data_IF_496618382330
#
_entry.id   IF_496618382330
#
_cell.length_a   1.000
_cell.length_b   1.000
_cell.length_c   1.000
_cell.angle_alpha   90.00
_cell.angle_beta   90.00
_cell.angle_gamma   90.00
#
_symmetry.space_group_name_H-M   'P 1'
#
loop_
_entity.id
_entity.type
_entity.pdbx_description
1 polymer ?
#
# COMPACT_ATOMS: atom_id res chain seq x y z
N UNK A 1 2.67 4.80 16.64
CA UNK A 1 2.74 4.76 15.60
C UNK A 1 3.19 6.22 15.74
N UNK A 2 3.89 6.48 14.25
CA UNK A 2 4.73 7.62 13.80
C UNK A 2 3.64 8.37 13.20
N UNK A 3 3.41 9.80 13.52
CA UNK A 3 2.37 10.83 12.53
C UNK A 3 2.37 10.75 11.37
N UNK A 4 3.33 10.34 10.72
CA UNK A 4 3.53 10.54 8.83
C UNK A 4 2.92 9.75 8.37
N UNK A 5 2.78 8.33 8.97
CA UNK A 5 2.02 7.09 8.57
C UNK A 5 0.38 7.24 8.38
N UNK A 6 -0.45 7.88 9.60
CA UNK A 6 -1.48 8.44 9.05
C UNK A 6 -2.37 9.42 8.83
N UNK A 7 -1.13 10.28 8.12
CA UNK A 7 -1.50 11.53 7.01
C UNK A 7 -0.87 11.36 6.14
N UNK A 8 -0.19 10.14 5.70
CA UNK A 8 0.21 9.50 4.42
C UNK A 8 -0.52 9.59 3.33
N UNK A 9 -1.83 8.90 3.53
CA UNK A 9 -3.09 8.82 2.39
C UNK A 9 -2.90 7.87 1.43
N UNK A 10 -1.74 8.24 0.85
CA UNK A 10 -1.15 7.79 -0.89
C UNK A 10 0.44 7.35 -0.48
N UNK A 11 0.72 5.96 -1.00
CA UNK A 11 1.95 5.66 -1.09
C UNK A 11 2.00 4.70 -2.45
N UNK A 12 3.25 4.77 -3.01
CA UNK A 12 3.70 3.95 -3.96
C UNK A 12 4.29 3.17 -4.05
N UNK A 13 3.98 1.57 -4.33
CA UNK A 13 4.48 0.28 -4.32
C UNK A 13 5.05 0.35 -5.80
N UNK A 14 6.52 -0.51 -5.92
CA UNK A 14 7.08 -0.60 -7.01
C UNK A 14 7.41 -2.09 -6.65
N UNK A 15 6.79 -3.46 -7.47
CA UNK A 15 7.49 -4.46 -7.69
C UNK A 15 8.15 -4.21 -8.84
N UNK A 16 10.08 -4.38 -8.74
CA UNK A 16 11.12 -4.36 -9.39
C UNK A 16 12.14 -5.33 -8.95
N UNK A 17 12.26 -5.99 -10.10
CA UNK A 17 13.52 -7.17 -10.09
C UNK A 17 13.28 -7.89 -11.35
N UNK A 18 14.04 -9.08 -11.38
CA UNK A 18 14.24 -9.82 -12.81
C UNK A 18 13.78 -10.22 -13.25
N UNK A 19 12.04 -10.66 -12.51
CA UNK A 19 11.00 -11.10 -13.18
C UNK A 19 10.31 -10.10 -14.06
N UNK A 20 10.46 -8.76 -14.41
CA UNK A 20 10.51 -7.78 -15.42
C UNK A 20 11.07 -8.36 -16.29
N UNK A 21 11.85 -9.05 -17.02
CA UNK A 21 13.06 -9.23 -18.63
C UNK A 21 12.18 -9.72 -19.10
N UNK A 22 11.52 -10.72 -18.58
CA UNK A 22 10.76 -12.34 -19.18
C UNK A 22 8.92 -11.49 -19.10
N UNK A 23 8.75 -10.95 -17.92
CA UNK A 23 7.57 -10.19 -17.92
C UNK A 23 7.08 -11.03 -17.25
N UNK A 24 7.04 -11.96 -15.81
CA UNK A 24 6.81 -13.38 -15.28
C UNK A 24 6.25 -12.69 -14.18
N UNK A 25 5.02 -13.40 -13.68
CA UNK A 25 5.03 -13.41 -12.11
C UNK A 25 6.09 -13.49 -11.21
N UNK A 26 6.22 -12.60 -10.18
CA UNK A 26 7.26 -12.43 -9.18
C UNK A 26 7.74 -13.37 -8.72
N UNK A 27 8.54 -14.57 -8.84
CA UNK A 27 8.82 -15.35 -8.07
C UNK A 27 7.74 -17.08 -8.06
N UNK A 28 6.65 -16.30 -7.98
CA UNK A 28 5.83 -17.29 -7.64
C UNK A 28 5.30 -17.85 -9.32
N UNK A 29 5.89 -17.13 -10.75
CA UNK A 29 5.97 -17.88 -11.58
C UNK A 29 6.61 -19.09 -11.54
N UNK A 30 7.92 -19.52 -10.97
CA UNK A 30 8.41 -20.72 -10.63
C UNK A 30 8.36 -21.47 -9.83
N UNK A 31 7.66 -21.09 -8.59
CA UNK A 31 7.20 -21.45 -7.37
C UNK A 31 5.86 -22.17 -8.06
N UNK A 32 5.21 -21.39 -8.74
CA UNK A 32 3.76 -22.13 -9.25
C UNK A 32 4.55 -23.11 -10.66
N UNK A 33 5.22 -23.61 -10.44
CA UNK A 33 5.57 -24.60 -11.73
C UNK A 33 5.31 -24.10 -13.20
N UNK A 34 5.04 -22.72 -13.28
CA UNK A 34 4.45 -22.31 -14.82
C UNK A 34 5.90 -21.92 -15.45
N UNK A 35 7.59 -21.45 -15.30
CA UNK A 35 8.24 -21.33 -15.38
C UNK A 35 9.45 -22.15 -14.67
N UNK A 36 10.17 -22.72 -15.03
CA UNK A 36 11.35 -23.93 -14.67
C UNK A 36 12.31 -23.00 -14.33
N UNK A 37 12.59 -23.17 -12.84
CA UNK A 37 13.48 -22.46 -11.97
C UNK A 37 14.60 -22.21 -12.77
N UNK A 38 15.69 -22.68 -13.52
CA UNK A 38 16.71 -22.21 -14.09
C UNK A 38 16.68 -20.96 -15.20
N UNK A 39 15.18 -21.15 -15.77
CA UNK A 39 14.96 -20.30 -16.57
C UNK A 39 14.47 -18.66 -16.05
N UNK A 40 13.76 -19.12 -14.89
CA UNK A 40 13.29 -17.90 -14.01
C UNK A 40 14.84 -17.53 -13.77
N UNK A 41 15.60 -17.79 -13.67
CA UNK A 41 17.27 -17.11 -12.78
C UNK A 41 17.64 -17.11 -14.15
N UNK A 42 18.15 -17.38 -14.95
CA UNK A 42 18.45 -17.01 -16.43
C UNK A 42 17.63 -15.70 -16.51
N UNK A 43 16.85 -14.99 -16.19
CA UNK A 43 16.57 -13.33 -16.43
C UNK A 43 17.48 -12.67 -15.96
N UNK A 44 18.41 -12.83 -14.54
CA UNK A 44 19.28 -12.45 -14.26
C UNK A 44 20.64 -11.61 -15.32
N UNK A 45 20.67 -12.46 -16.70
CA UNK A 45 21.34 -11.82 -17.70
C UNK A 45 20.75 -10.83 -18.51
N UNK A 46 19.10 -10.71 -18.24
CA UNK A 46 19.01 -9.57 -19.17
C UNK A 46 18.19 -8.13 -18.08
N UNK A 47 18.26 -8.13 -16.74
CA UNK A 47 18.09 -7.26 -15.79
C UNK A 47 19.07 -5.61 -15.81
N UNK A 48 19.41 -5.32 -16.66
CA UNK A 48 19.82 -4.20 -16.88
C UNK A 48 19.92 -2.79 -16.36
N UNK A 49 18.46 -2.52 -15.94
CA UNK A 49 18.20 -1.43 -15.31
C UNK A 49 18.28 0.56 -16.46
N UNK A 50 18.81 0.09 -17.51
CA UNK A 50 19.64 1.03 -18.50
C UNK A 50 19.31 2.63 -18.41
N UNK A 51 17.62 2.70 -18.45
CA UNK A 51 16.48 3.64 -18.71
C UNK A 51 16.17 4.54 -17.35
N UNK A 52 16.58 3.44 -15.95
CA UNK A 52 16.30 3.72 -14.80
C UNK A 52 16.80 5.26 -13.98
N UNK A 53 15.68 6.39 -13.79
CA UNK A 53 16.29 7.33 -13.35
C UNK A 53 15.13 7.34 -12.06
N UNK A 54 16.10 7.88 -10.88
CA UNK A 54 15.21 7.62 -9.60
C UNK A 54 14.33 8.71 -9.71
N UNK A 55 15.21 10.23 -10.15
CA UNK A 55 14.75 11.18 -10.07
C UNK A 55 13.24 11.35 -10.70
N UNK A 56 13.11 10.74 -12.00
CA UNK A 56 11.68 10.91 -12.60
C UNK A 56 10.74 9.63 -11.77
N UNK A 57 10.99 9.06 -11.38
CA UNK A 57 10.35 8.26 -10.19
C UNK A 57 9.53 9.08 -9.44
N UNK A 58 10.96 9.83 -8.51
CA UNK A 58 10.27 10.11 -7.46
C UNK A 58 9.34 11.90 -8.17
N UNK A 59 9.66 12.09 -8.98
CA UNK A 59 8.81 13.38 -9.64
C UNK A 59 7.60 12.96 -9.87
N UNK A 60 7.44 11.51 -10.53
CA UNK A 60 6.28 11.09 -10.47
C UNK A 60 5.19 10.82 -9.42
N UNK A 61 6.05 10.28 -8.16
CA UNK A 61 5.42 10.14 -7.57
C UNK A 61 5.03 11.46 -6.25
N UNK A 62 5.51 12.59 -6.56
CA UNK A 62 5.16 13.85 -5.97
C UNK A 62 4.07 14.03 -6.83
N UNK A 63 4.28 14.23 -8.41
CA UNK A 63 2.84 14.67 -8.97
C UNK A 63 1.44 13.97 -8.65
N UNK A 64 1.69 12.24 -8.26
CA UNK A 64 0.73 11.31 -7.90
C UNK A 64 0.19 11.98 -6.86
N UNK A 65 0.95 12.84 -6.09
CA UNK A 65 0.54 12.64 -4.44
C UNK A 65 0.67 12.13 -3.52
N UNK A 66 2.04 11.23 -3.89
CA UNK A 66 2.17 10.41 -2.51
C UNK A 66 2.95 11.13 -1.91
N UNK A 67 2.90 10.64 -0.29
CA UNK A 67 3.90 11.24 0.64
C UNK A 67 4.39 9.96 0.74
N UNK A 68 5.09 8.79 -0.05
CA UNK A 68 6.03 7.77 0.46
C UNK A 68 5.87 6.84 -0.25
N UNK A 69 7.05 6.11 -0.58
CA UNK A 69 7.04 5.01 -1.77
C UNK A 69 7.39 4.08 -1.14
N UNK A 70 7.27 2.66 -1.54
CA UNK A 70 7.86 1.71 -1.22
C UNK A 70 8.67 0.51 -2.27
N UNK A 71 9.71 0.21 -2.47
CA UNK A 71 10.31 -0.43 -3.60
C UNK A 71 10.97 -1.76 -2.78
N UNK A 72 11.09 -2.94 -3.71
CA UNK A 72 10.90 -4.38 -3.57
C UNK A 72 12.33 -4.44 -3.12
N UNK A 73 12.86 -4.24 -1.88
CA UNK A 73 14.60 -4.65 -1.81
C UNK A 73 15.25 -5.77 -2.14
N UNK A 74 14.17 -6.99 -1.66
CA UNK A 74 14.23 -8.47 -2.15
C UNK A 74 12.94 -9.01 -2.18
N UNK A 75 12.65 -9.40 -3.31
CA UNK A 75 11.30 -10.42 -3.29
C UNK A 75 11.50 -11.78 -2.91
N UNK A 76 10.56 -12.92 -2.96
CA UNK A 76 10.93 -14.53 -2.83
C UNK A 76 11.96 -15.36 -3.71
N UNK A 77 12.44 -14.55 -4.88
CA UNK A 77 13.33 -14.84 -5.58
C UNK A 77 14.57 -14.64 -4.77
N UNK A 78 15.00 -14.03 -3.58
CA UNK A 78 16.01 -13.94 -3.21
C UNK A 78 17.14 -12.49 -3.53
N UNK A 79 16.33 -12.29 -4.74
CA UNK A 79 17.41 -11.22 -5.64
C UNK A 79 17.26 -9.76 -5.39
N UNK A 80 18.81 -9.21 -4.30
CA UNK A 80 19.02 -8.19 -3.42
C UNK A 80 18.87 -7.07 -4.45
N UNK A 81 18.61 -5.98 -4.89
CA UNK A 81 18.37 -4.64 -5.73
C UNK A 81 19.64 -3.76 -5.02
N UNK A 82 20.46 -4.21 -3.64
CA UNK A 82 21.46 -3.46 -3.38
C UNK A 82 22.58 -4.14 -3.18
N UNK A 83 23.97 -3.20 -3.10
CA UNK A 83 25.55 -4.20 -2.59
C UNK A 83 25.08 -4.81 -1.34
N UNK A 84 24.61 -6.02 -1.59
CA UNK A 84 24.45 -7.07 -0.03
C UNK A 84 25.91 -7.49 0.23
N UNK A 85 26.41 -7.39 1.63
CA UNK A 85 27.12 -7.76 2.11
C UNK A 85 27.17 -9.55 2.41
N UNK A 86 25.71 -9.67 2.85
CA UNK A 86 25.51 -10.90 3.33
C UNK A 86 24.74 -11.64 1.78
N UNK A 87 25.24 -13.04 1.64
CA UNK A 87 25.34 -13.81 0.26
C UNK A 87 25.76 -13.21 -0.93
N UNK A 88 25.16 -13.77 -2.33
CA UNK A 88 25.79 -13.16 -3.46
C UNK A 88 24.83 -13.35 -4.26
N UNK A 89 23.96 -12.65 -4.55
CA UNK A 89 22.77 -13.18 -5.06
C UNK A 89 22.14 -11.38 -4.74
N UNK A 90 22.50 -10.62 -5.75
CA UNK A 90 21.90 -9.48 -5.92
C UNK A 90 22.04 -8.96 -7.37
N UNK A 91 21.45 -7.88 -7.56
CA UNK A 91 21.64 -6.55 -9.18
C UNK A 91 23.23 -6.37 -9.20
N UNK A 92 23.82 -6.23 -8.25
CA UNK A 92 25.15 -5.59 -8.35
C UNK A 92 26.24 -6.67 -9.00
N UNK A 93 26.08 -7.45 -7.94
CA UNK A 93 26.73 -8.46 -8.80
C UNK A 93 26.39 -9.75 -9.97
N UNK A 94 25.31 -9.77 -10.16
CA UNK A 94 24.75 -11.13 -11.40
C UNK A 94 23.72 -10.12 -12.21
N UNK A 95 23.94 -8.99 -12.23
CA UNK A 95 23.72 -8.74 -13.48
C UNK A 95 23.92 -7.47 -14.21
N UNK A 96 23.49 -7.55 -15.64
CA UNK A 96 24.21 -6.14 -16.20
C UNK A 96 24.53 -4.59 -15.69
N UNK A 97 23.00 -4.67 -14.59
CA UNK A 97 22.67 -3.22 -13.79
C UNK A 97 24.01 -2.88 -13.29
N UNK A 98 24.51 -3.57 -12.68
CA UNK A 98 25.93 -4.08 -11.69
C UNK A 98 25.67 -2.57 -10.46
N UNK A 99 25.29 -2.22 -10.57
CA UNK A 99 24.72 -0.71 -9.57
C UNK A 99 23.79 -1.11 -8.10
N UNK A 100 24.03 -0.67 -7.20
CA UNK A 100 22.97 -0.20 -6.37
C UNK A 100 22.16 0.56 -6.50
N UNK A 101 20.24 -0.07 -6.39
CA UNK A 101 19.32 0.28 -7.25
C UNK A 101 18.43 1.02 -5.59
N UNK A 102 19.07 0.75 -4.47
CA UNK A 102 18.49 1.65 -3.34
C UNK A 102 18.40 2.77 -2.86
N UNK A 103 19.73 2.90 -2.98
CA UNK A 103 20.40 4.00 -2.41
C UNK A 103 20.13 5.21 -2.94
N UNK A 104 20.30 5.32 -4.94
CA UNK A 104 19.61 6.47 -5.38
C UNK A 104 18.38 6.29 -5.38
N UNK A 105 17.39 5.25 -5.16
CA UNK A 105 15.98 5.92 -4.60
C UNK A 105 15.63 6.09 -3.55
N UNK A 106 16.21 6.07 -2.50
CA UNK A 106 16.71 6.58 -0.82
C UNK A 106 16.44 7.93 -1.19
N UNK A 107 17.80 8.16 -1.62
CA UNK A 107 18.00 9.82 -2.03
C UNK A 107 16.94 10.53 -3.15
N UNK A 108 16.10 10.16 -4.03
CA UNK A 108 15.72 10.68 -4.87
C UNK A 108 14.21 10.94 -3.87
N UNK A 109 14.14 10.20 -3.32
CA UNK A 109 13.10 10.10 -2.94
C UNK A 109 13.25 11.43 -1.56
N UNK A 110 14.28 11.50 -0.73
CA UNK A 110 14.74 12.22 0.04
C UNK A 110 14.81 13.86 0.02
N UNK A 111 14.93 14.02 -1.18
CA UNK A 111 15.06 15.27 -1.72
C UNK A 111 13.73 15.74 -2.02
N UNK A 112 12.60 14.98 -2.51
CA UNK A 112 11.56 15.49 -2.44
C UNK A 112 10.48 15.85 -1.26
N UNK A 113 11.00 15.04 -0.31
CA UNK A 113 10.44 15.13 1.04
C UNK A 113 9.58 13.87 1.39
N UNK A 114 9.63 13.08 -0.29
CA UNK A 114 8.91 11.76 0.31
C UNK A 114 9.67 10.56 1.36
N UNK A 115 8.54 10.48 2.29
CA UNK A 115 9.24 8.93 2.93
C UNK A 115 9.64 7.51 1.98
N UNK A 116 10.70 7.19 2.86
CA UNK A 116 11.08 6.40 2.34
C UNK A 116 10.80 4.50 3.20
N UNK A 117 10.31 3.85 1.67
CA UNK A 117 9.81 2.19 2.33
C UNK A 117 10.53 1.37 1.58
N UNK A 118 11.01 0.21 2.02
CA UNK A 118 11.55 -0.98 1.55
C UNK A 118 10.55 -1.97 1.64
N UNK A 119 10.51 -2.78 1.21
CA UNK A 119 10.06 -3.78 1.20
C UNK A 119 11.04 -4.97 1.37
N UNK A 120 10.93 -5.95 1.77
CA UNK A 120 11.69 -7.27 2.25
C UNK A 120 10.68 -8.78 2.56
N UNK A 121 11.25 -9.27 1.71
CA UNK A 121 10.70 -10.65 2.01
C UNK A 121 11.18 -11.43 2.64
N UNK A 122 10.57 -12.13 3.43
CA UNK A 122 10.66 -13.25 4.26
C UNK A 122 11.66 -14.48 3.81
N UNK A 123 10.60 -14.79 2.90
CA UNK A 123 10.92 -15.97 2.06
C UNK A 123 12.31 -15.49 0.96
N UNK A 124 13.30 -16.53 1.09
CA UNK A 124 14.09 -16.74 -0.08
C UNK A 124 14.18 -18.25 -0.54
N UNK A 125 13.57 -18.20 -1.75
CA UNK A 125 13.10 -19.89 -2.26
C UNK A 125 14.10 -20.11 -3.02
N UNK A 126 15.40 -19.14 -2.97
CA UNK A 126 16.73 -19.37 -3.84
C UNK A 126 17.92 -20.11 -3.05
N UNK A 127 17.32 -19.32 -1.62
CA UNK A 127 18.10 -19.73 -0.84
C UNK A 127 18.76 -21.25 -0.18
N UNK A 128 19.74 -21.83 -0.22
CA UNK A 128 20.28 -23.38 -0.13
C UNK A 128 19.25 -23.33 0.91
N UNK A 129 19.80 -22.77 2.34
CA UNK A 129 19.32 -23.53 3.52
C UNK A 129 17.84 -22.84 4.11
N UNK A 130 17.07 -22.25 2.87
CA UNK A 130 15.99 -21.75 3.13
C UNK A 130 14.84 -22.94 3.70
N UNK A 131 14.85 -23.78 2.68
CA UNK A 131 13.49 -25.34 2.81
C UNK A 131 14.12 -26.41 3.58
N UNK A 132 15.11 -25.55 4.46
CA UNK A 132 15.52 -26.72 5.30
C UNK A 132 15.21 -27.22 7.07
N UNK A 133 13.94 -26.39 7.54
CA UNK A 133 13.60 -26.38 8.26
C UNK A 133 11.69 -26.43 7.89
N UNK A 134 10.95 -28.13 7.87
CA UNK A 134 9.81 -27.54 8.07
C UNK A 134 8.49 -27.32 8.93
N UNK A 135 7.36 -26.65 8.49
CA UNK A 135 6.47 -26.06 9.49
C UNK A 135 5.82 -26.99 10.60
N UNK A 136 5.72 -26.30 11.60
CA UNK A 136 5.05 -26.99 13.31
C UNK A 136 4.05 -27.60 12.65
N UNK A 137 3.94 -28.84 13.04
CA UNK A 137 2.91 -30.03 12.87
C UNK A 137 2.71 -30.80 10.97
N UNK A 138 3.16 -30.21 9.90
CA UNK A 138 3.65 -30.82 8.64
C UNK A 138 4.31 -32.72 8.53
N UNK A 139 3.28 -33.23 7.85
CA UNK A 139 3.95 -34.34 8.02
C UNK A 139 5.31 -34.71 6.89
N UNK A 140 6.43 -35.51 7.87
CA UNK A 140 7.56 -35.52 7.09
C UNK A 140 7.58 -36.05 5.67
N UNK A 141 6.28 -36.41 5.05
CA UNK A 141 6.33 -37.15 3.84
C UNK A 141 5.81 -36.61 2.66
N UNK A 142 5.05 -35.28 3.57
CA UNK A 142 4.67 -34.47 2.47
C UNK A 142 5.55 -33.18 2.40
N UNK A 143 5.74 -33.30 1.19
CA UNK A 143 7.21 -32.64 0.39
C UNK A 143 6.67 -30.88 0.11
N UNK A 144 5.40 -30.97 -0.41
CA UNK A 144 4.72 -30.05 -0.74
C UNK A 144 5.98 -28.96 -1.88
N UNK A 145 6.05 -28.16 -1.86
CA UNK A 145 6.54 -27.48 -2.56
C UNK A 145 8.28 -27.42 -2.00
N UNK A 146 9.51 -27.87 -3.10
CA UNK A 146 10.31 -28.17 -2.50
C UNK A 146 12.06 -26.61 -2.59
N UNK A 147 11.13 -25.58 -2.93
CA UNK A 147 11.29 -24.60 -2.35
C UNK A 147 10.91 -24.02 -1.04
N UNK A 148 9.86 -24.26 -0.76
CA UNK A 148 9.62 -24.57 0.55
C UNK A 148 9.86 -25.61 1.74
N UNK A 149 10.00 -26.30 1.50
CA UNK A 149 9.68 -27.77 2.38
C UNK A 149 11.59 -28.51 2.04
N UNK A 150 12.08 -29.06 3.21
CA UNK A 150 12.66 -29.97 2.98
C UNK A 150 12.22 -31.44 2.62
N UNK A 151 13.38 -32.19 1.98
CA UNK A 151 12.67 -33.75 1.72
C UNK A 151 12.37 -34.31 2.91
N UNK A 152 12.37 -35.64 3.11
CA UNK A 152 11.97 -36.69 4.20
C UNK A 152 13.78 -36.49 4.92
N UNK A 153 14.03 -36.76 6.01
CA UNK A 153 15.40 -36.88 6.35
C UNK A 153 16.56 -35.80 5.86
N UNK A 154 15.84 -34.94 5.34
CA UNK A 154 17.06 -33.59 4.99
C UNK A 154 16.84 -32.11 6.14
N UNK A 155 16.10 -32.25 7.42
CA UNK A 155 15.34 -31.35 7.79
C UNK A 155 17.11 -30.89 8.35
N UNK A 156 17.77 -29.96 8.59
CA UNK A 156 18.56 -29.19 9.41
C UNK A 156 18.46 -28.06 9.93
N UNK A 157 18.03 -27.84 11.69
CA UNK A 157 17.78 -26.72 12.07
C UNK A 157 19.08 -26.08 12.15
N UNK A 158 20.19 -25.99 11.90
CA UNK A 158 21.24 -25.69 11.93
C UNK A 158 21.60 -24.66 10.64
N UNK A 159 21.37 -25.32 9.41
CA UNK A 159 21.09 -24.59 8.55
C UNK A 159 20.09 -23.86 8.31
N UNK A 160 18.86 -23.62 8.63
CA UNK A 160 17.85 -22.73 8.93
C UNK A 160 18.09 -21.57 9.83
N UNK A 161 19.13 -22.05 11.27
CA UNK A 161 19.37 -20.71 11.89
C UNK A 161 20.66 -20.34 11.29
N UNK A 162 21.44 -20.47 10.27
CA UNK A 162 22.54 -19.84 9.25
C UNK A 162 21.46 -19.12 8.34
N UNK A 163 20.16 -19.31 7.88
CA UNK A 163 19.42 -18.60 7.26
C UNK A 163 18.63 -17.60 7.74
N UNK A 164 18.61 -17.77 8.83
CA UNK A 164 18.22 -16.77 10.04
C UNK A 164 19.54 -15.51 9.97
N UNK A 165 20.35 -15.87 10.51
CA UNK A 165 21.11 -14.78 10.08
C UNK A 165 21.88 -14.45 9.33
N UNK A 166 21.88 -15.23 8.30
CA UNK A 166 21.28 -14.14 6.92
C UNK A 166 20.60 -13.65 6.40
N UNK A 167 19.56 -13.49 7.11
CA UNK A 167 18.25 -12.77 6.78
C UNK A 167 18.40 -11.59 7.96
N UNK A 168 19.11 -11.62 8.87
CA UNK A 168 19.44 -10.88 9.84
C UNK A 168 20.56 -9.80 9.48
N UNK A 169 21.67 -10.45 8.62
CA UNK A 169 22.45 -9.43 8.46
C UNK A 169 21.69 -8.41 7.49
N UNK A 170 21.08 -8.89 6.37
CA UNK A 170 20.29 -8.49 5.64
C UNK A 170 19.55 -7.49 6.09
N UNK A 171 18.40 -7.21 7.07
CA UNK A 171 17.88 -5.99 7.46
C UNK A 171 18.98 -5.50 8.15
N UNK A 172 20.18 -5.26 8.88
CA UNK A 172 20.87 -4.68 9.71
C UNK A 172 21.28 -4.03 8.73
N UNK A 173 21.40 -4.32 7.34
CA UNK A 173 22.32 -3.80 6.39
C UNK A 173 21.14 -2.32 5.68
N UNK A 174 20.16 -2.89 5.27
CA UNK A 174 18.79 -1.77 4.86
C UNK A 174 18.62 -0.93 6.26
N UNK A 175 18.73 -1.37 7.32
CA UNK A 175 18.09 -0.30 8.46
C UNK A 175 19.46 0.46 8.65
N UNK A 176 20.52 -0.15 8.48
CA UNK A 176 21.65 0.70 8.67
C UNK A 176 22.63 1.54 7.45
N UNK A 177 22.23 1.04 6.46
CA UNK A 177 22.44 1.78 5.13
C UNK A 177 21.47 2.86 4.57
N UNK A 178 20.30 2.70 4.74
CA UNK A 178 19.34 3.00 4.07
C UNK A 178 17.77 4.03 5.25
N UNK A 179 18.19 3.59 6.27
CA UNK A 179 17.37 4.18 7.47
C UNK A 179 15.73 4.53 7.07
N UNK A 180 15.04 3.74 6.51
CA UNK A 180 13.80 3.38 6.13
C UNK A 180 13.01 3.83 6.93
N UNK A 181 11.27 4.97 6.69
CA UNK A 181 10.45 5.53 7.08
C UNK A 181 9.65 4.39 7.48
N UNK A 182 9.65 3.38 6.43
CA UNK A 182 8.38 2.68 6.28
C UNK A 182 9.73 0.25 6.32
N UNK A 183 9.65 -0.62 6.46
CA UNK A 183 10.19 -1.25 6.51
C UNK A 183 8.44 -2.92 6.24
N UNK A 184 8.70 -3.25 5.05
CA UNK A 184 7.13 -3.37 4.76
C UNK A 184 7.46 -5.22 4.82
N UNK A 185 7.37 -6.32 5.21
CA UNK A 185 7.74 -7.07 5.32
C UNK A 185 6.82 -8.11 4.91
N UNK A 186 7.23 -9.24 4.29
CA UNK A 186 6.13 -10.19 3.33
C UNK A 186 6.62 -11.82 3.28
N UNK A 187 5.76 -12.77 3.39
CA UNK A 187 6.30 -14.19 3.20
C UNK A 187 6.26 -14.73 4.45
N UNK A 188 6.03 -14.39 5.43
CA UNK A 188 5.96 -14.93 6.74
C UNK A 188 5.20 -16.65 6.81
N UNK A 189 4.42 -16.46 5.74
CA UNK A 189 3.23 -17.02 5.61
C UNK A 189 3.30 -19.14 6.21
N UNK A 190 4.98 -18.89 5.86
CA UNK A 190 4.90 -20.44 5.61
C UNK A 190 5.74 -21.73 6.58
N UNK A 191 6.11 -20.60 7.62
CA UNK A 191 6.18 -20.77 9.14
C UNK A 191 5.93 -20.18 10.21
N UNK A 192 6.15 -20.47 11.65
CA UNK A 192 5.46 -20.08 12.78
C UNK A 192 6.33 -18.54 12.97
N UNK A 193 5.75 -18.21 13.60
CA UNK A 193 6.38 -16.73 14.45
C UNK A 193 7.66 -17.17 14.76
N UNK A 194 7.76 -18.25 16.17
CA UNK A 194 8.42 -18.90 16.97
C UNK A 194 9.25 -19.37 15.72
N UNK A 195 9.33 -20.33 14.83
CA UNK A 195 10.43 -20.84 14.16
C UNK A 195 11.14 -19.19 13.47
N UNK A 196 10.57 -18.30 12.90
CA UNK A 196 11.51 -17.21 12.45
C UNK A 196 11.96 -16.46 13.25
N UNK A 197 11.17 -16.97 14.70
CA UNK A 197 12.36 -15.55 16.00
C UNK A 197 11.71 -14.09 15.39
N UNK A 198 10.37 -13.66 15.23
CA UNK A 198 9.87 -12.35 14.78
C UNK A 198 9.56 -11.57 16.17
N UNK A 199 9.50 -12.22 17.97
CA UNK A 199 10.00 -11.23 18.62
C UNK A 199 11.23 -10.77 18.42
N UNK A 200 12.56 -11.92 18.46
CA UNK A 200 13.56 -11.36 18.43
C UNK A 200 13.84 -10.27 16.98
N UNK A 201 13.42 -10.45 16.04
CA UNK A 201 13.57 -9.16 15.37
C UNK A 201 13.10 -8.14 15.05
N UNK A 202 11.51 -8.12 16.08
CA UNK A 202 11.17 -6.96 15.80
C UNK A 202 12.00 -5.72 16.86
N UNK A 203 12.47 -6.44 18.40
CA UNK A 203 13.30 -6.12 19.26
C UNK A 203 15.15 -5.75 18.60
N UNK A 204 15.27 -6.24 17.13
CA UNK A 204 16.21 -5.92 16.75
C UNK A 204 15.74 -4.62 15.94
N UNK A 205 14.71 -4.80 15.35
CA UNK A 205 14.64 -3.20 14.46
C UNK A 205 14.63 -2.39 15.75
N UNK A 206 13.15 -2.70 16.64
CA UNK A 206 13.54 -1.21 17.42
C UNK A 206 14.46 -0.89 18.03
N UNK A 207 15.39 -1.48 18.48
CA UNK A 207 16.86 -1.20 18.68
C UNK A 207 17.06 -0.31 17.83
N UNK A 208 17.69 -0.19 16.74
CA UNK A 208 18.08 -0.01 15.28
C UNK A 208 17.55 1.09 14.87
N UNK A 209 16.61 1.05 14.38
CA UNK A 209 15.87 1.73 14.14
C UNK A 209 14.22 1.91 14.38
N UNK A 210 14.22 3.05 15.49
CA UNK A 210 13.19 3.08 16.22
C UNK A 210 11.85 3.68 16.02
N UNK A 211 12.39 4.69 14.97
CA UNK A 211 11.54 5.24 13.99
C UNK A 211 11.25 5.08 12.98
N UNK A 212 11.11 3.79 12.18
CA UNK A 212 10.79 3.01 11.08
C UNK A 212 9.37 2.24 11.58
N UNK A 213 8.58 2.61 10.88
CA UNK A 213 7.31 2.03 10.72
C UNK A 213 7.10 0.68 10.10
N UNK A 214 6.67 -0.61 11.13
CA UNK A 214 6.29 -1.46 10.33
C UNK A 214 5.12 -2.13 10.35
N UNK A 215 4.76 -3.23 9.07
CA UNK A 215 3.22 -3.70 8.71
C UNK A 215 3.36 -4.93 9.32
N UNK A 216 1.96 -5.15 9.27
CA UNK A 216 1.27 -6.67 10.45
C UNK A 216 1.61 -7.91 10.07
N UNK A 217 3.20 -7.95 8.39
CA UNK A 217 3.50 -9.02 8.72
C UNK A 217 4.42 -9.65 9.40
N UNK A 218 4.76 -8.76 10.50
CA UNK A 218 5.99 -9.26 11.50
C UNK A 218 4.74 -9.61 12.65
N UNK A 219 3.69 -10.69 12.17
CA UNK A 219 3.40 -11.28 12.89
C UNK A 219 2.88 -10.67 14.84
N UNK A 220 1.69 -9.98 14.52
CA UNK A 220 1.75 -9.44 16.40
C UNK A 220 2.68 -8.46 16.74
N UNK A 221 3.64 -7.94 16.05
CA UNK A 221 4.64 -6.92 16.17
C UNK A 221 4.21 -6.08 15.21
N UNK A 222 4.10 -5.53 14.58
CA UNK A 222 3.52 -4.71 13.58
C UNK A 222 3.04 -3.65 13.70
N UNK A 223 2.85 -2.74 13.47
CA UNK A 223 2.18 -1.02 13.97
C UNK A 223 0.63 -0.98 13.25
N UNK A 224 0.92 -1.48 12.02
CA UNK A 224 -0.85 -1.39 11.52
C UNK A 224 -0.93 -2.51 10.86
N UNK A 225 -2.27 -2.53 9.91
CA UNK A 225 -3.03 -3.70 9.58
C UNK A 225 -2.38 -3.85 7.59
N UNK A 226 -2.65 -4.99 7.47
CA UNK A 226 -2.46 -4.97 5.68
C UNK A 226 -3.33 -5.99 5.06
N UNK A 227 -4.88 -4.90 4.75
CA UNK A 227 -5.32 -5.51 3.73
C UNK A 227 -4.84 -5.77 2.45
N UNK A 228 -4.81 -6.65 1.31
CA UNK A 228 -4.39 -6.73 0.10
C UNK A 228 -5.64 -7.00 -0.76
N UNK A 229 -5.50 -6.47 -1.73
CA UNK A 229 -6.44 -6.33 -3.20
C UNK A 229 -7.99 -5.56 -3.06
N UNK A 230 -8.49 -5.83 -1.63
CA UNK A 230 -9.73 -5.62 -1.69
C UNK A 230 -10.07 -4.35 -0.84
N UNK A 231 -10.70 -3.69 -1.05
CA UNK A 231 -10.97 -2.42 0.12
C UNK A 231 -11.75 -3.10 1.17
N UNK A 232 -11.40 -3.19 2.68
CA UNK A 232 -12.52 -3.96 3.68
C UNK A 232 -13.56 -2.99 3.69
N UNK A 233 -14.67 -4.18 3.50
CA UNK A 233 -16.40 -3.29 3.72
C UNK A 233 -16.10 -3.01 5.20
N UNK A 234 -15.88 -3.33 6.33
CA UNK A 234 -15.17 -3.01 7.65
C UNK A 234 -13.74 -2.54 7.84
N UNK A 235 -13.40 -1.07 8.13
CA UNK A 235 -12.36 -0.72 8.55
C UNK A 235 -11.17 -1.78 9.60
N UNK A 236 -10.16 -1.80 9.57
CA UNK A 236 -9.54 -2.77 10.87
C UNK A 236 -9.26 -1.71 11.68
N UNK A 237 -9.00 -1.84 12.99
CA UNK A 237 -9.39 -1.49 14.52
C UNK A 237 -7.75 -0.56 14.02
N UNK A 238 -7.51 0.24 14.50
CA UNK A 238 -6.27 0.80 14.15
C UNK A 238 -6.16 1.24 12.72
N UNK A 239 -4.51 2.13 12.99
CA UNK A 239 -3.70 2.41 11.27
C UNK A 239 -4.32 0.69 10.87
N UNK A 240 -4.43 1.48 9.36
CA UNK A 240 -4.05 0.35 8.43
C UNK A 240 -3.95 0.73 6.69
N UNK A 241 -3.40 0.02 6.16
CA UNK A 241 -2.43 -0.19 4.99
C UNK A 241 -3.49 -0.59 3.67
N UNK A 242 -4.29 -0.41 2.75
CA UNK A 242 -4.18 -1.09 1.66
C UNK A 242 -3.48 -1.38 0.46
N UNK A 243 -2.65 -2.68 0.44
CA UNK A 243 -2.14 -2.46 -1.12
C UNK A 243 -2.74 -3.28 -2.24
N UNK A 244 -2.84 -2.38 -3.13
CA UNK A 244 -3.57 -2.68 -4.67
C UNK A 244 -2.87 -2.51 -5.40
N UNK A 245 -2.91 -3.15 -6.42
CA UNK A 245 -2.58 -3.43 -8.13
C UNK A 245 -2.62 -2.54 -8.56
N UNK A 246 -2.43 -1.62 -9.94
CA UNK A 246 -3.30 -0.75 -10.70
C UNK A 246 -3.46 -1.72 -11.97
N UNK A 247 -3.01 -2.98 -12.38
CA UNK A 247 -3.52 -3.78 -13.06
C UNK A 247 -4.08 -5.01 -11.91
N UNK A 248 -3.73 -6.37 -13.11
CA UNK A 248 -3.85 -7.63 -11.91
C UNK A 248 -2.87 -8.40 -11.35
N UNK A 249 -1.48 -7.44 -12.04
CA UNK A 249 -0.38 -7.95 -11.20
C UNK A 249 0.85 -6.72 -10.74
N UNK A 250 1.41 -7.68 -10.00
CA UNK A 250 2.43 -6.59 -9.00
C UNK A 250 3.17 -5.95 -9.59
N UNK A 251 4.34 -7.37 -10.21
CA UNK A 251 5.49 -7.26 -11.37
C UNK A 251 5.10 -6.72 -12.88
N UNK A 252 5.83 -6.46 -13.19
CA UNK A 252 5.52 -6.08 -14.80
C UNK A 252 5.45 -7.47 -15.88
N UNK A 253 4.20 -7.50 -16.05
CA UNK A 253 3.81 -8.35 -16.97
C UNK A 253 3.22 -7.96 -18.81
N UNK A 254 3.90 -8.02 -19.40
CA UNK A 254 3.35 -7.28 -21.12
C UNK A 254 1.71 -7.53 -21.48
N UNK A 255 1.33 -9.23 -20.78
CA UNK A 255 -0.23 -9.20 -21.45
C UNK A 255 -0.76 -9.23 -20.41
N UNK A 256 -1.08 -8.46 -19.05
CA UNK A 256 -1.95 -8.18 -18.33
C UNK A 256 -2.08 -6.18 -18.60
N UNK A 257 -2.95 -6.40 -19.86
CA UNK A 257 -3.59 -5.03 -19.81
C UNK A 257 -5.15 -4.91 -19.03
N UNK A 258 -5.25 -5.81 -17.93
CA UNK A 258 -6.45 -5.31 -17.50
C UNK A 258 -6.28 -4.34 -16.15
N UNK A 259 -5.78 -2.78 -16.79
CA UNK A 259 -5.45 -1.25 -15.58
C UNK A 259 -6.98 -1.14 -15.07
N UNK A 260 -7.06 -1.40 -13.89
CA UNK A 260 -8.06 -0.34 -13.43
C UNK A 260 -7.84 1.46 -13.76
N UNK A 261 -9.13 1.47 -14.27
CA UNK A 261 -9.81 3.09 -14.30
C UNK A 261 -9.73 4.00 -13.83
N UNK A 262 -9.11 5.53 -14.28
CA UNK A 262 -8.73 6.10 -13.00
C UNK A 262 -9.95 6.43 -12.28
N UNK A 263 -11.20 6.07 -12.29
CA UNK A 263 -12.48 6.11 -11.80
C UNK A 263 -12.56 5.53 -10.70
N UNK A 264 -12.06 3.90 -11.19
CA UNK A 264 -12.34 3.22 -10.24
C UNK A 264 -10.79 3.29 -9.38
N UNK A 265 -9.66 3.72 -9.44
CA UNK A 265 -8.81 4.27 -8.60
C UNK A 265 -8.72 5.27 -7.74
N UNK A 266 -9.83 6.47 -8.07
CA UNK A 266 -10.59 7.80 -7.13
C UNK A 266 -11.67 6.85 -6.51
N UNK A 267 -11.90 6.07 -6.74
CA UNK A 267 -12.87 5.19 -5.77
C UNK A 267 -12.36 4.70 -4.82
N UNK A 268 -11.25 3.41 -5.12
CA UNK A 268 -10.82 2.64 -3.83
C UNK A 268 -9.93 4.06 -3.22
N UNK A 269 -9.44 4.96 -3.60
CA UNK A 269 -8.78 5.59 -2.93
C UNK A 269 -9.96 6.58 -1.83
N UNK A 270 -10.97 7.10 -1.91
CA UNK A 270 -11.55 7.72 -1.63
C UNK A 270 -12.41 6.53 -0.62
N UNK A 271 -12.80 5.47 -0.67
CA UNK A 271 -13.01 4.55 0.28
C UNK A 271 -11.88 4.22 1.45
N UNK A 272 -11.01 4.07 1.02
CA UNK A 272 -9.28 4.21 2.02
C UNK A 272 -9.52 5.20 2.57
N UNK A 273 -9.04 6.36 2.09
CA UNK A 273 -8.97 7.41 3.25
C UNK A 273 -10.51 7.64 3.88
N UNK A 274 -11.30 7.41 3.59
CA UNK A 274 -12.75 7.38 4.16
C UNK A 274 -12.73 6.56 5.60
N UNK A 275 -12.39 5.05 5.49
CA UNK A 275 -11.94 4.14 6.39
C UNK A 275 -11.13 4.61 7.69
N UNK A 276 -10.28 5.56 6.92
CA UNK A 276 -9.12 6.29 8.06
C UNK A 276 -7.88 5.07 7.55
N UNK A 277 -7.50 4.70 6.33
CA UNK A 277 -6.46 3.97 5.86
C UNK A 277 -5.50 4.54 5.35
N UNK A 278 -4.60 4.13 4.95
CA UNK A 278 -3.94 4.76 3.34
C UNK A 278 -3.84 3.73 2.13
N UNK A 279 -3.86 4.21 0.93
CA UNK A 279 -3.87 3.13 -0.52
C UNK A 279 -2.27 3.49 -0.29
N UNK A 280 -1.34 2.29 -0.43
CA UNK A 280 -0.08 1.74 -1.55
C UNK A 280 -0.33 0.86 -2.74
N UNK A 281 -0.68 2.14 -3.69
CA UNK A 281 -1.01 1.41 -5.18
C UNK A 281 0.29 1.47 -5.68
N UNK A 282 0.15 -0.13 -6.82
CA UNK A 282 1.40 -0.76 -6.95
C UNK A 282 1.36 -0.52 -8.61
N UNK A 283 3.00 0.09 -8.55
CA UNK A 283 3.20 -0.19 -10.00
C UNK A 283 4.41 -1.04 -10.47
N UNK A 284 4.63 -1.59 -11.67
CA UNK A 284 5.32 -3.13 -11.78
C UNK A 284 6.34 -2.08 -13.01
N UNK A 285 7.54 -1.80 -12.71
CA UNK A 285 8.68 -1.10 -14.22
C UNK A 285 8.94 -2.41 -14.68
N UNK A 286 9.57 -1.93 -16.02
CA UNK A 286 10.34 -2.90 -16.47
C UNK A 286 11.37 -3.22 -16.65
N UNK A 287 12.45 -3.95 -17.04
CA UNK A 287 13.71 -4.02 -16.24
C UNK A 287 14.53 -3.39 -17.10
N UNK A 288 14.47 -2.30 -18.08
CA UNK A 288 15.08 -1.13 -17.52
C UNK A 288 15.15 -0.06 -16.72
N UNK A 289 13.90 -0.21 -16.20
CA UNK A 289 13.37 0.53 -14.98
C UNK A 289 12.63 1.43 -15.70
N UNK A 290 11.74 1.24 -16.74
CA UNK A 290 10.64 2.66 -17.52
C UNK A 290 9.45 2.12 -16.27
N UNK A 291 8.46 2.66 -15.82
CA UNK A 291 7.30 2.56 -15.58
C UNK A 291 6.34 2.65 -16.78
N UNK A 292 5.51 1.58 -16.97
CA UNK A 292 4.43 1.38 -18.10
C UNK A 292 3.64 2.86 -18.07
N UNK A 293 3.77 3.33 -19.62
CA UNK A 293 3.29 4.43 -19.55
C UNK A 293 1.78 4.56 -18.94
N UNK A 294 0.86 3.39 -19.24
CA UNK A 294 -0.52 3.16 -18.86
C UNK A 294 -0.22 3.09 -17.44
N UNK A 295 0.29 2.64 -16.22
CA UNK A 295 0.22 2.74 -15.22
C UNK A 295 0.91 4.07 -14.82
N UNK A 296 1.62 5.06 -15.53
CA UNK A 296 1.75 6.26 -15.23
C UNK A 296 1.20 7.30 -15.28
N UNK A 297 0.27 6.89 -16.39
CA UNK A 297 -1.20 7.57 -16.63
C UNK A 297 -2.17 7.83 -15.39
N UNK A 298 -2.23 6.54 -15.14
CA UNK A 298 -3.20 6.34 -13.89
C UNK A 298 -3.03 7.18 -12.95
N UNK A 299 -1.59 6.99 -11.79
CA UNK A 299 -0.36 7.60 -11.28
C UNK A 299 -1.12 9.28 -11.46
N UNK A 300 -0.81 9.57 -12.65
CA UNK A 300 -1.01 11.01 -12.74
C UNK A 300 -2.66 11.70 -12.59
N UNK A 301 -3.51 11.14 -13.37
CA UNK A 301 -4.81 11.21 -13.34
C UNK A 301 -5.64 11.19 -11.88
N UNK A 302 -5.10 9.62 -11.09
CA UNK A 302 -5.04 10.21 -9.72
C UNK A 302 -4.48 11.45 -8.91
N UNK A 303 -3.62 11.98 -9.10
CA UNK A 303 -3.08 13.04 -8.90
C UNK A 303 -3.67 14.10 -8.88
N UNK A 304 -3.91 14.38 -10.41
CA UNK A 304 -4.55 15.51 -10.57
C UNK A 304 -6.32 15.54 -10.22
N UNK A 305 -6.77 14.64 -9.97
CA UNK A 305 -8.11 14.85 -9.30
C UNK A 305 -7.41 15.13 -7.84
N UNK A 306 -6.51 14.35 -6.54
CA UNK A 306 -6.12 14.71 -5.47
C UNK A 306 -6.14 16.24 -5.48
N UNK A 307 -5.30 16.65 -6.54
CA UNK A 307 -4.78 18.07 -6.43
C UNK A 307 -6.06 19.04 -6.45
N UNK A 308 -7.15 18.75 -7.20
CA UNK A 308 -8.47 19.51 -7.37
C UNK A 308 -9.28 19.22 -6.20
N UNK A 309 -8.94 18.29 -4.99
CA UNK A 309 -9.76 18.07 -3.82
C UNK A 309 -9.17 17.74 -2.96
N UNK A 310 -7.79 18.67 -2.85
CA UNK A 310 -6.85 18.09 -1.52
C UNK A 310 -7.13 18.78 -0.21
N UNK A 311 -7.85 19.44 0.05
CA UNK A 311 -8.68 19.71 1.53
C UNK A 311 -9.65 18.21 1.80
N UNK A 312 -10.07 18.01 1.03
CA UNK A 312 -10.96 16.79 1.16
C UNK A 312 -9.87 15.55 2.13
N UNK A 313 -8.38 15.62 1.18
CA UNK A 313 -7.57 14.05 1.26
C UNK A 313 -6.68 14.16 2.15
N UNK A 314 -6.24 15.77 2.36
CA UNK A 314 -5.26 16.19 3.27
C UNK A 314 -5.78 16.74 4.22
N UNK A 315 -4.89 16.14 5.59
CA UNK A 315 -4.96 16.99 6.87
C UNK A 315 -6.70 16.44 7.76
N UNK A 316 -6.86 15.44 6.96
CA UNK A 316 -8.38 14.49 6.92
C UNK A 316 -8.32 13.26 7.68
N UNK A 317 -9.67 13.18 8.70
CA UNK A 317 -9.48 11.78 9.51
C UNK A 317 -10.48 11.09 8.67
N UNK A 318 -10.95 10.13 9.46
CA UNK A 318 -11.56 8.93 8.85
C UNK A 318 -13.26 10.02 9.45
N UNK A 319 -14.01 9.38 8.13
CA UNK A 319 -15.50 10.48 7.74
C UNK A 319 -16.09 9.76 8.81
N UNK A 320 -17.32 9.66 8.27
CA UNK A 320 -19.16 8.95 9.08
C UNK A 320 -19.02 7.49 8.78
N UNK A 321 -19.75 6.68 10.20
CA UNK A 321 -19.22 5.55 9.94
C UNK A 321 -20.59 5.16 9.14
N UNK A 322 -21.03 3.75 8.34
CA UNK A 322 -22.11 3.03 7.74
C UNK A 322 -23.38 3.71 8.06
N UNK A 323 -24.50 3.65 7.43
CA UNK A 323 -25.54 4.12 7.38
C UNK A 323 -26.17 5.50 7.41
N UNK A 324 -24.75 6.88 7.71
CA UNK A 324 -25.66 8.19 7.74
C UNK A 324 -25.06 8.73 6.21
N UNK A 325 -24.34 8.26 5.75
CA UNK A 325 -24.10 8.67 4.22
C UNK A 325 -24.11 7.13 3.04
N UNK A 326 -24.41 7.04 2.13
CA UNK A 326 -24.23 5.99 1.02
C UNK A 326 -22.97 6.97 0.07
N UNK A 327 -21.56 6.67 0.65
CA UNK A 327 -20.54 7.20 -0.05
C UNK A 327 -19.38 7.50 0.95
N UNK A 328 -18.33 7.07 0.32
CA UNK A 328 -17.10 7.45 1.31
C UNK A 328 -16.95 8.77 1.39
N UNK A 329 -16.01 9.70 3.12
CA UNK A 329 -16.63 10.41 3.41
C UNK A 329 -15.40 10.48 4.40
N UNK A 330 -14.79 11.70 4.05
CA UNK A 330 -13.73 12.56 5.41
C UNK A 330 -14.02 13.74 6.01
N UNK A 331 -13.38 13.81 7.19
CA UNK A 331 -13.45 14.85 7.83
C UNK A 331 -12.27 16.11 8.04
N UNK A 332 -12.27 16.87 8.25
CA UNK A 332 -11.60 17.95 8.49
C UNK A 332 -10.48 17.34 9.93
N UNK A 333 -9.28 17.65 10.60
CA UNK A 333 -8.91 17.58 11.49
C UNK A 333 -9.42 17.96 12.96
N UNK A 334 -9.94 19.25 12.57
CA UNK A 334 -11.09 19.98 13.71
C UNK A 334 -12.42 19.17 13.68
N UNK A 335 -12.76 18.63 12.41
CA UNK A 335 -13.80 17.75 12.52
C UNK A 335 -15.30 18.59 12.20
N UNK A 336 -14.98 19.93 11.90
CA UNK A 336 -16.11 21.06 11.50
C UNK A 336 -16.42 21.09 10.09
N UNK A 337 -15.16 20.48 9.43
CA UNK A 337 -15.79 20.30 7.41
C UNK A 337 -15.93 18.86 7.44
N UNK A 338 -17.07 18.80 7.11
CA UNK A 338 -17.34 17.07 6.53
C UNK A 338 -17.13 17.09 5.06
N UNK A 339 -16.23 16.28 3.97
CA UNK A 339 -16.26 15.73 3.03
C UNK A 339 -17.16 14.43 2.42
N UNK A 340 -17.79 15.05 1.80
CA UNK A 340 -18.97 13.78 1.11
C UNK A 340 -18.46 13.42 -0.37
N UNK A 341 -17.72 11.99 -0.90
CA UNK A 341 -17.31 11.64 -1.82
C UNK A 341 -18.82 10.93 -2.59
N UNK A 342 -19.13 11.62 -3.77
CA UNK A 342 -20.00 11.41 -4.75
C UNK A 342 -19.55 10.62 -6.04
N UNK A 343 -19.86 9.23 -5.93
CA UNK A 343 -19.73 8.81 -7.75
C UNK A 343 -20.82 8.48 -8.44
N UNK A 344 -22.01 8.51 -8.02
CA UNK A 344 -22.87 8.61 -8.70
C UNK A 344 -23.85 9.76 -9.29
N UNK A 345 -24.35 9.94 -10.14
CA UNK A 345 -25.17 11.37 -10.59
C UNK A 345 -26.62 11.29 -9.35
N UNK A 346 -26.75 12.37 -8.64
CA UNK A 346 -27.93 11.94 -7.85
C UNK A 346 -29.07 12.20 -8.52
N UNK A 347 -30.15 11.27 -7.81
CA UNK A 347 -31.76 11.56 -8.69
C UNK A 347 -32.38 12.15 -7.66
N UNK A 348 -32.29 13.15 -7.85
CA UNK A 348 -32.86 14.64 -6.71
C UNK A 348 -32.01 15.39 -5.84
N UNK A 349 -32.03 14.24 -4.96
CA UNK A 349 -30.95 14.38 -4.35
C UNK A 349 -29.80 13.91 -3.66
N UNK A 350 -28.69 13.96 -2.87
CA UNK A 350 -28.18 13.37 -1.54
C UNK A 350 -28.74 13.52 -0.28
N UNK A 351 -28.39 12.33 0.48
CA UNK A 351 -29.00 12.21 2.16
C UNK A 351 -28.01 12.50 2.94
N UNK A 352 -27.84 13.04 3.95
CA UNK A 352 -27.20 13.21 5.22
C UNK A 352 -27.73 12.50 5.99
N UNK A 353 -27.81 11.80 7.20
CA UNK A 353 -28.78 11.57 8.04
C UNK A 353 -27.86 11.20 9.55
N UNK A 354 -28.59 11.68 10.69
CA UNK A 354 -28.12 11.50 11.92
C UNK A 354 -27.24 12.67 12.43
N UNK A 355 -26.84 13.50 11.27
CA UNK A 355 -25.81 14.70 12.08
C UNK A 355 -26.69 15.88 12.75
N UNK A 356 -26.49 16.25 14.10
CA UNK A 356 -27.11 17.18 14.76
C UNK A 356 -27.02 18.66 14.29
N UNK A 357 -25.72 18.78 13.89
CA UNK A 357 -25.17 20.12 13.57
C UNK A 357 -26.03 21.14 12.57
N UNK A 358 -25.99 21.93 12.84
CA UNK A 358 -26.48 23.06 11.67
C UNK A 358 -25.43 22.98 10.54
N UNK A 359 -26.04 22.68 9.26
CA UNK A 359 -25.35 23.13 7.90
C UNK A 359 -25.17 24.30 7.74
N UNK A 360 -24.16 24.79 7.64
CA UNK A 360 -23.94 26.69 7.80
C UNK A 360 -23.15 26.94 6.10
N UNK A 361 -22.38 25.76 5.03
CA UNK A 361 -22.55 26.08 4.34
C UNK A 361 -22.63 24.55 3.62
N UNK A 362 -22.76 23.93 2.02
CA UNK A 362 -22.00 23.38 1.48
C UNK A 362 -21.83 24.10 0.24
N UNK A 363 -20.36 22.87 -0.38
CA UNK A 363 -20.16 23.32 -2.04
C UNK A 363 -19.97 22.65 -2.81
N UNK A 364 -19.44 22.74 -3.95
CA UNK A 364 -18.76 21.15 -4.33
C UNK A 364 -17.17 21.87 -4.33
N UNK A 365 -15.63 20.88 -4.26
CA UNK A 365 -14.79 21.35 -4.16
C UNK A 365 -14.54 21.82 -5.92
N UNK A 366 -12.95 22.32 -5.98
CA UNK A 366 -12.83 22.47 -7.20
C UNK A 366 -13.26 23.54 -7.93
N UNK A 367 -14.56 23.34 -8.06
CA UNK A 367 -16.02 24.42 -9.01
C UNK A 367 -15.91 25.63 -7.54
N UNK A 368 -15.70 25.35 -6.69
CA UNK A 368 -16.41 26.53 -5.11
C UNK A 368 -18.56 26.56 -5.41
N UNK A 369 -18.66 25.83 -6.21
CA UNK A 369 -20.01 26.04 -6.80
C UNK A 369 -20.97 25.95 -4.78
N UNK A 370 -21.81 26.38 -5.18
CA UNK A 370 -22.84 26.43 -3.79
C UNK A 370 -23.57 25.25 -4.49
N UNK A 371 -24.05 24.55 -3.01
CA UNK A 371 -25.11 23.57 -3.06
C UNK A 371 -26.27 23.68 -2.29
N UNK A 372 -27.43 24.03 -2.80
CA UNK A 372 -28.52 24.08 -2.03
C UNK A 372 -28.76 22.77 -0.86
N UNK A 373 -29.17 23.27 0.55
CA UNK A 373 -29.90 22.17 1.01
C UNK A 373 -30.65 22.57 2.00
N UNK A 374 -31.21 21.62 2.29
CA UNK A 374 -32.30 21.48 3.60
C UNK A 374 -32.77 20.18 4.25
N UNK A 375 -33.07 20.60 5.38
CA UNK A 375 -33.15 19.68 6.52
C UNK A 375 -34.38 19.74 6.42
N UNK A 376 -35.04 18.36 6.80
CA UNK A 376 -36.29 17.98 6.93
C UNK A 376 -36.45 17.09 7.76
N UNK A 377 -37.66 17.12 8.47
CA UNK A 377 -38.62 16.27 10.04
C UNK A 377 -37.24 16.52 10.76
N UNK A 378 -37.25 15.63 12.24
CA UNK A 378 -36.37 15.69 13.25
C UNK A 378 -37.26 15.61 14.45
N UNK A 379 -37.16 15.01 15.80
CA UNK A 379 -37.90 15.36 16.57
C UNK A 379 -37.26 15.64 18.00
N UNK A 380 -37.14 16.38 19.10
CA UNK A 380 -35.94 16.94 19.75
C UNK A 380 -34.66 16.33 19.77
N UNK A 381 -34.14 15.58 20.29
CA UNK A 381 -32.88 15.24 20.15
C UNK A 381 -32.37 14.36 18.58
N UNK A 382 -33.48 13.78 18.11
CA UNK A 382 -33.50 13.11 16.81
C UNK A 382 -33.07 14.31 15.56
N UNK A 383 -32.19 14.14 15.22
CA UNK A 383 -32.13 15.47 13.93
C UNK A 383 -32.99 14.64 12.99
N UNK A 384 -33.42 15.79 11.93
CA UNK A 384 -33.90 15.78 10.71
C UNK A 384 -32.58 15.31 9.41
N UNK A 385 -33.17 14.78 8.63
CA UNK A 385 -32.31 14.43 7.14
C UNK A 385 -32.21 15.70 6.57
N UNK A 386 -30.54 15.85 5.97
CA UNK A 386 -30.20 17.04 5.30
C UNK A 386 -30.20 16.45 4.06
N UNK A 387 -31.03 17.33 2.88
CA UNK A 387 -31.06 17.36 1.47
C UNK A 387 -30.17 17.96 0.95
N UNK A 388 -29.32 17.46 0.00
CA UNK A 388 -28.18 18.52 -0.89
C UNK A 388 -28.62 18.23 -2.00
N UNK A 389 -28.69 19.01 -2.96
CA UNK A 389 -29.03 19.09 -4.10
C UNK A 389 -27.72 19.66 -5.10
N UNK A 390 -27.53 18.70 -5.94
CA UNK A 390 -26.33 18.98 -6.36
C UNK A 390 -26.55 18.52 -7.84
N UNK A 391 -26.16 19.30 -8.95
CA UNK A 391 -27.06 19.37 -10.11
C UNK A 391 -25.64 19.08 -11.07
N UNK A 392 -25.97 18.33 -12.41
CA UNK A 392 -25.50 18.08 -13.21
C UNK A 392 -24.06 18.68 -14.01
N UNK A 393 -24.16 19.98 -13.56
CA UNK A 393 -23.32 21.14 -14.24
C UNK A 393 -22.11 21.23 -12.87
N UNK A 394 -22.16 20.76 -12.08
CA UNK A 394 -21.54 20.68 -10.87
C UNK A 394 -20.58 19.65 -10.90
N UNK A 395 -20.84 18.44 -11.64
CA UNK A 395 -20.49 17.18 -11.31
C UNK A 395 -18.75 16.90 -11.79
N UNK A 396 -17.79 16.24 -11.20
CA UNK A 396 -16.80 16.04 -11.34
C UNK A 396 -16.88 14.32 -11.97
N UNK A 397 -15.94 14.28 -13.03
CA UNK A 397 -16.33 13.11 -13.94
C UNK A 397 -15.76 11.94 -13.08
N UNK A 398 -14.73 11.74 -12.64
CA UNK A 398 -14.56 10.68 -11.57
C UNK A 398 -14.63 10.32 -10.13
N UNK A 399 -15.26 11.99 -9.74
CA UNK A 399 -16.13 11.67 -8.50
C UNK A 399 -15.91 13.51 -8.07
N UNK A 400 -17.09 13.09 -7.47
CA UNK A 400 -17.67 14.80 -7.30
C UNK A 400 -17.45 14.73 -5.78
N UNK A 401 -16.67 15.71 -4.79
CA UNK A 401 -16.73 16.51 -3.45
C UNK A 401 -17.53 17.53 -3.47
N UNK A 402 -18.58 16.86 -2.44
CA UNK A 402 -19.13 17.88 -1.37
C UNK A 402 -18.83 18.52 0.20
N UNK A 403 -18.16 19.66 0.02
CA UNK A 403 -17.94 20.43 1.44
C UNK A 403 -18.91 20.51 2.11
N UNK A 404 -19.25 20.13 3.27
CA UNK A 404 -19.66 20.83 4.63
C UNK A 404 -19.59 21.22 5.64
N UNK A 405 -19.74 23.00 5.48
CA UNK A 405 -19.32 23.15 6.91
C UNK A 405 -20.46 23.18 8.21
N UNK A 406 -19.91 23.12 9.42
CA UNK A 406 -20.57 22.72 10.66
C UNK A 406 -20.76 24.14 10.90
N UNK A 407 -21.68 23.95 12.39
CA UNK A 407 -21.89 24.60 13.27
C UNK A 407 -20.70 24.53 14.23
N UNK A 408 -19.98 23.19 14.68
CA UNK A 408 -19.18 23.11 15.66
C UNK A 408 -18.28 21.76 15.19
N UNK A 409 -18.01 21.04 16.05
CA UNK A 409 -17.67 19.72 16.15
C UNK A 409 -18.66 18.62 15.69
N UNK A 410 -18.49 18.04 14.80
CA UNK A 410 -19.29 17.14 13.78
C UNK A 410 -20.40 15.83 15.39
N UNK A 411 -21.19 16.56 16.09
CA UNK A 411 -22.16 15.75 16.87
C UNK A 411 -23.17 14.73 16.47
N UNK A 412 -23.02 13.35 15.94
CA UNK A 412 -23.86 12.62 15.43
C UNK A 412 -24.35 11.70 16.55
N UNK A 413 -25.84 11.66 15.89
CA UNK A 413 -26.86 10.62 16.76
C UNK A 413 -27.04 9.43 15.86
N UNK A 414 -26.73 8.06 17.01
CA UNK A 414 -26.80 6.47 16.30
C UNK A 414 -27.91 5.81 17.21
N UNK A 415 -28.23 6.38 18.21
CA UNK A 415 -29.04 5.42 18.86
C UNK A 415 -30.67 5.98 19.18
N UNK A 416 -31.86 5.38 18.72
CA UNK A 416 -32.77 5.52 18.90
C UNK A 416 -33.51 4.61 20.44
N UNK A 417 -32.77 5.82 21.61
CA UNK A 417 -33.47 5.12 23.24
C UNK A 417 -34.92 4.71 23.43
N UNK A 418 -35.91 5.27 22.36
CA UNK A 418 -37.16 5.58 22.30
C UNK A 418 -37.90 4.13 21.41
N UNK A 419 -38.19 3.00 22.36
CA UNK A 419 -38.75 2.38 21.72
C UNK A 419 -40.44 2.31 21.98
#
# INVERSE_FOLDING_TARGET
MQPWFTDGKLGIFLHWGIYSVDGVAESWSFFNGQVPYDTYMAQLDGFDAQKWDPDAWADLFVEAGAAYAVLTAKHHDGVALWDTRAGGLSVVERTPAARDLITPYVDALRRRGLKVGLYYSHLDWSHPDYATLRPDGQDPEDRGNPYSMPAAGDESPERWDAFLAFHRAQIRELLGLFQPDLLWFDGEWERSPEQWRMAELARLIRELSPHTVVNGRLTGHGDYATPEQGVPVEPPKGPWELCLTVNDSWGYQPQDDHHKSPRQLVRVFAETVGGGGNLLLAVGPKADGTIPPEQAERLEALGEWIAEHRPAVRDTVRGLPHGHFYGPSTLSADRRTLYLFLFDRPNEYVVLRGVRNAVRSARVLGTGADVRHERVGGLGEVPGWEYLYVNDDQLDPLCTVVALELDGELDLYREHTRD
#
